data_IF_146491425485
#
_entry.id   IF_146491425485
#
_cell.length_a   1.000
_cell.length_b   1.000
_cell.length_c   1.000
_cell.angle_alpha   90.00
_cell.angle_beta   90.00
_cell.angle_gamma   90.00
#
_symmetry.space_group_name_H-M   'P 1'
#
loop_
_entity.id
_entity.type
_entity.pdbx_description
1 polymer ?
#
# COMPACT_ATOMS: atom_id res chain seq x y z
N UNK A 1 -41.59 45.82 -1.03
CA UNK A 1 -40.64 45.12 -1.07
C UNK A 1 -39.86 44.96 0.53
N UNK A 2 -40.85 44.08 1.37
CA UNK A 2 -40.18 43.48 2.38
C UNK A 2 -38.67 42.80 2.46
N UNK A 3 -37.57 43.41 2.34
CA UNK A 3 -36.46 43.18 2.39
C UNK A 3 -36.25 41.98 4.01
N UNK A 4 -36.86 42.96 5.18
CA UNK A 4 -36.91 42.17 6.56
C UNK A 4 -37.38 40.87 6.15
N UNK A 5 -38.50 40.60 5.73
CA UNK A 5 -39.29 39.20 5.21
C UNK A 5 -38.55 38.08 4.85
N UNK A 6 -37.48 38.59 3.65
CA UNK A 6 -36.80 38.03 3.25
C UNK A 6 -35.33 37.75 3.60
N UNK A 7 -34.89 38.42 4.21
CA UNK A 7 -33.57 38.05 5.48
C UNK A 7 -34.12 37.27 6.47
N UNK A 8 -35.20 36.99 6.75
CA UNK A 8 -35.76 36.14 8.08
C UNK A 8 -35.72 34.92 7.31
N UNK A 9 -36.63 34.48 6.33
CA UNK A 9 -36.59 33.27 5.54
C UNK A 9 -34.96 32.73 5.06
N UNK A 10 -34.31 33.85 4.76
CA UNK A 10 -33.21 33.35 4.45
C UNK A 10 -32.38 32.84 5.68
N UNK A 11 -32.55 33.06 6.63
CA UNK A 11 -31.98 32.99 8.17
C UNK A 11 -32.33 31.79 8.42
N UNK A 12 -33.88 31.38 8.54
CA UNK A 12 -34.38 30.40 8.28
C UNK A 12 -33.53 28.84 7.84
N UNK A 13 -33.72 29.06 6.65
CA UNK A 13 -33.33 28.37 5.85
C UNK A 13 -32.04 28.04 5.53
N UNK A 14 -30.47 28.80 6.33
CA UNK A 14 -29.58 29.04 6.73
C UNK A 14 -29.46 28.25 8.09
N UNK A 15 -30.02 28.47 8.98
CA UNK A 15 -30.18 27.53 9.87
C UNK A 15 -30.46 25.94 10.14
N UNK A 16 -31.68 25.95 9.03
CA UNK A 16 -31.98 24.32 8.75
C UNK A 16 -30.89 23.65 7.86
N UNK A 17 -30.38 24.31 7.03
CA UNK A 17 -28.69 23.87 6.72
C UNK A 17 -27.61 23.56 7.75
N UNK A 18 -27.06 24.57 8.46
CA UNK A 18 -26.43 24.16 9.38
C UNK A 18 -26.57 22.98 10.24
N UNK A 19 -27.94 22.90 10.83
CA UNK A 19 -28.34 21.82 11.82
C UNK A 19 -28.77 20.70 10.86
N UNK A 20 -28.75 20.68 9.88
CA UNK A 20 -28.83 19.58 8.69
C UNK A 20 -27.35 18.66 8.77
N UNK A 21 -26.38 19.97 8.53
CA UNK A 21 -25.17 19.97 7.75
C UNK A 21 -24.32 19.18 9.73
N UNK A 22 -24.54 19.31 10.77
CA UNK A 22 -24.60 19.42 11.98
C UNK A 22 -24.91 17.55 12.25
N UNK A 23 -25.94 17.23 11.52
CA UNK A 23 -26.08 16.12 11.82
C UNK A 23 -25.57 14.97 11.22
N UNK A 24 -24.91 15.20 9.66
CA UNK A 24 -24.54 14.22 9.02
C UNK A 24 -23.16 14.33 9.36
N UNK A 25 -22.60 15.41 10.07
CA UNK A 25 -20.90 15.31 10.41
C UNK A 25 -21.01 14.95 11.66
N UNK A 26 -22.34 14.53 12.58
CA UNK A 26 -22.07 13.68 13.27
C UNK A 26 -22.69 12.61 13.55
N UNK A 27 -23.52 12.08 12.44
CA UNK A 27 -23.39 10.88 12.04
C UNK A 27 -22.21 10.32 11.74
N UNK A 28 -21.59 10.70 10.60
CA UNK A 28 -20.16 10.57 9.83
C UNK A 28 -19.29 10.25 11.34
N UNK A 29 -19.35 11.00 11.91
CA UNK A 29 -18.56 10.75 13.27
C UNK A 29 -18.60 9.56 14.17
N UNK A 30 -20.39 9.41 13.77
CA UNK A 30 -20.45 8.33 14.79
C UNK A 30 -20.24 6.68 13.99
N UNK A 31 -20.70 6.87 12.63
CA UNK A 31 -20.53 6.01 11.82
C UNK A 31 -18.36 5.48 11.54
N UNK A 32 -17.72 6.56 11.77
CA UNK A 32 -16.19 5.97 12.21
C UNK A 32 -15.99 5.77 13.55
N UNK A 33 -16.66 5.89 14.61
CA UNK A 33 -16.68 4.80 15.71
C UNK A 33 -16.81 3.52 15.90
N UNK A 34 -18.22 3.13 14.62
CA UNK A 34 -18.28 1.51 14.65
C UNK A 34 -17.69 0.91 14.14
N UNK A 35 -16.17 1.01 14.39
CA UNK A 35 -15.02 -0.60 14.82
C UNK A 35 -14.49 -0.19 16.10
N UNK A 36 -15.58 -0.90 17.46
CA UNK A 36 -14.97 -1.09 18.28
C UNK A 36 -14.21 -0.43 19.26
N UNK A 37 -14.83 0.48 20.08
CA UNK A 37 -14.18 0.84 21.22
C UNK A 37 -14.69 -0.70 22.10
N UNK A 38 -14.20 -1.71 22.06
CA UNK A 38 -14.55 -2.72 22.94
C UNK A 38 -14.26 -2.73 24.06
N UNK A 39 -15.26 -2.78 24.98
CA UNK A 39 -15.44 -2.19 26.83
C UNK A 39 -14.60 -3.48 27.20
N UNK A 40 -13.36 -3.95 26.66
CA UNK A 40 -12.82 -5.13 26.54
C UNK A 40 -11.44 -4.51 28.13
N UNK A 41 -11.91 -4.93 29.32
CA UNK A 41 -10.81 -4.72 30.11
C UNK A 41 -9.50 -5.62 30.06
N UNK A 42 -9.39 -6.33 29.06
CA UNK A 42 -8.24 -7.54 28.91
C UNK A 42 -7.60 -6.44 27.63
N UNK A 43 -6.02 -6.23 27.69
CA UNK A 43 -5.58 -6.14 26.85
C UNK A 43 -5.49 -7.65 25.81
N UNK A 44 -5.32 -6.46 24.39
CA UNK A 44 -4.87 -7.55 23.27
C UNK A 44 -4.07 -8.08 22.88
N UNK A 45 -2.80 -8.08 24.19
CA UNK A 45 -1.87 -8.92 24.27
C UNK A 45 -2.01 -10.24 25.02
N UNK A 46 -2.70 -10.29 25.94
CA UNK A 46 -3.09 -11.47 26.59
C UNK A 46 -3.77 -12.01 25.68
N UNK A 47 -5.36 -11.60 25.15
CA UNK A 47 -6.47 -12.21 24.17
C UNK A 47 -5.39 -13.32 23.09
N UNK A 48 -4.73 -12.13 22.61
CA UNK A 48 -3.44 -12.97 21.43
C UNK A 48 -2.72 -14.23 22.10
N UNK A 49 -2.17 -14.26 23.33
CA UNK A 49 -1.66 -15.16 24.19
C UNK A 49 -2.40 -16.25 24.36
N UNK A 50 -3.87 -15.96 24.89
CA UNK A 50 -5.05 -17.60 25.08
C UNK A 50 -5.51 -18.00 24.18
N UNK A 51 -5.11 -17.40 22.79
CA UNK A 51 -5.37 -18.46 21.66
C UNK A 51 -4.38 -18.72 20.99
N UNK A 52 -3.00 -18.98 21.55
CA UNK A 52 -1.66 -19.04 21.02
C UNK A 52 -1.47 -18.35 19.76
N UNK A 53 -1.40 -16.71 19.57
CA UNK A 53 -1.29 -15.73 18.98
C UNK A 53 -0.41 -15.33 18.76
N UNK A 54 0.77 -15.59 17.98
CA UNK A 54 2.44 -15.25 18.31
C UNK A 54 2.57 -14.21 17.45
N UNK A 55 3.70 -13.37 18.25
CA UNK A 55 4.23 -12.05 16.96
C UNK A 55 5.43 -11.40 17.39
N UNK A 56 6.23 -11.00 16.95
CA UNK A 56 7.73 -10.82 17.13
C UNK A 56 8.05 -8.93 17.59
N UNK A 57 8.23 -9.03 18.67
CA UNK A 57 7.97 -7.78 19.12
C UNK A 57 7.01 -7.11 19.74
N UNK A 58 6.91 -5.96 20.11
CA UNK A 58 6.01 -5.40 20.78
C UNK A 58 4.37 -5.00 19.34
N UNK A 59 2.87 -4.70 19.42
CA UNK A 59 2.40 -3.92 19.01
C UNK A 59 2.51 -2.63 18.78
N UNK A 60 3.04 -1.61 18.06
CA UNK A 60 2.89 -0.15 18.65
C UNK A 60 1.72 0.66 18.43
N UNK A 61 1.64 1.44 18.97
CA UNK A 61 0.50 2.45 19.62
C UNK A 61 1.08 3.80 18.82
N UNK A 62 2.19 3.71 18.16
CA UNK A 62 2.48 4.78 17.71
C UNK A 62 0.75 5.57 16.93
N UNK A 63 0.96 7.09 16.87
CA UNK A 63 0.18 7.75 16.30
C UNK A 63 1.07 8.12 14.74
N UNK A 64 0.88 7.58 13.91
CA UNK A 64 0.97 8.03 12.50
C UNK A 64 0.43 8.52 11.62
N UNK A 65 0.76 9.20 10.64
CA UNK A 65 -0.33 10.54 9.45
C UNK A 65 0.04 10.02 8.21
N UNK A 66 -1.31 9.77 7.37
CA UNK A 66 -0.91 9.94 6.00
C UNK A 66 -1.74 10.55 5.10
N UNK A 67 -2.06 10.44 3.76
CA UNK A 67 -3.02 11.11 2.63
C UNK A 67 -3.74 10.38 2.10
N UNK A 68 -5.15 11.29 1.99
CA UNK A 68 -5.49 10.54 0.63
C UNK A 68 -4.85 11.12 -0.93
N UNK A 69 -4.62 9.69 -1.46
CA UNK A 69 -3.64 10.13 -2.88
C UNK A 69 -4.21 10.38 -3.86
N UNK A 70 -4.05 11.00 -4.86
CA UNK A 70 -4.58 10.57 -6.38
C UNK A 70 -2.93 10.17 -6.93
N UNK A 71 -3.07 9.58 -7.76
CA UNK A 71 -1.96 9.78 -8.93
C UNK A 71 -2.08 8.95 -10.14
N UNK A 72 -1.54 8.98 -11.46
CA UNK A 72 -1.81 8.33 -13.10
C UNK A 72 -0.63 6.94 -13.27
N UNK A 73 -1.16 6.07 -13.39
CA UNK A 73 -0.04 5.35 -14.39
C UNK A 73 0.97 5.80 -15.05
N UNK A 74 1.94 5.64 -15.28
CA UNK A 74 2.51 6.19 -16.07
C UNK A 74 2.97 4.87 -17.66
N UNK A 75 2.63 5.88 -18.63
CA UNK A 75 2.60 5.31 -20.35
C UNK A 75 4.04 4.97 -20.63
N UNK A 76 4.65 4.12 -20.16
CA UNK A 76 5.88 3.14 -20.34
C UNK A 76 6.05 3.27 -22.60
N UNK A 77 5.08 3.02 -23.43
CA UNK A 77 5.13 3.25 -24.53
C UNK A 77 5.62 5.10 -24.65
N UNK A 78 5.34 6.00 -23.83
CA UNK A 78 5.55 7.50 -24.24
C UNK A 78 7.35 7.51 -23.84
N UNK A 79 7.41 6.98 -22.97
CA UNK A 79 8.83 6.98 -22.31
C UNK A 79 9.72 6.04 -22.99
N UNK A 80 9.52 5.36 -23.04
CA UNK A 80 10.80 4.69 -24.17
C UNK A 80 10.80 5.17 -25.81
N UNK A 81 9.86 6.08 -25.66
CA UNK A 81 10.34 6.69 -27.29
C UNK A 81 11.08 8.39 -26.73
N UNK A 82 11.43 8.41 -25.74
CA UNK A 82 12.43 9.65 -25.64
C UNK A 82 14.11 9.73 -26.53
N UNK A 83 13.99 10.27 -26.92
CA UNK A 83 15.31 9.94 -27.89
C UNK A 83 16.84 9.77 -27.36
N UNK A 84 16.68 10.37 -25.86
CA UNK A 84 17.96 9.84 -24.80
C UNK A 84 18.16 9.11 -23.92
N UNK A 85 17.22 8.17 -23.78
CA UNK A 85 17.19 6.78 -23.23
C UNK A 85 18.15 5.82 -23.93
N UNK A 86 18.99 5.24 -22.99
CA UNK A 86 19.60 4.22 -23.52
C UNK A 86 19.42 3.13 -24.72
N UNK A 87 20.10 3.00 -25.71
CA UNK A 87 19.60 2.18 -27.03
C UNK A 87 19.73 0.80 -26.45
N UNK A 88 20.59 0.16 -25.99
CA UNK A 88 20.15 -1.13 -25.16
C UNK A 88 19.55 -1.51 -23.90
N UNK A 89 19.34 -0.83 -23.30
CA UNK A 89 18.12 -0.46 -21.89
C UNK A 89 16.45 -0.57 -22.94
N UNK A 90 16.28 0.12 -24.00
CA UNK A 90 15.42 0.49 -25.37
C UNK A 90 15.04 -0.88 -25.90
N UNK A 91 16.26 -1.63 -26.32
CA UNK A 91 16.23 -2.89 -27.09
C UNK A 91 15.79 -4.00 -25.67
N UNK A 92 16.20 -3.98 -24.80
CA UNK A 92 15.92 -5.19 -23.53
C UNK A 92 14.55 -4.93 -23.21
N UNK A 93 13.77 -3.75 -23.41
CA UNK A 93 12.27 -3.28 -22.93
C UNK A 93 11.26 -3.49 -23.72
N UNK A 94 10.31 -4.01 -23.76
CA UNK A 94 8.81 -4.15 -23.63
C UNK A 94 7.97 -3.65 -22.78
N UNK A 95 6.70 -2.95 -23.92
CA UNK A 95 5.05 -2.61 -22.94
C UNK A 95 3.93 -3.26 -23.15
N UNK A 96 3.40 -3.86 -22.11
CA UNK A 96 2.43 -5.06 -22.09
C UNK A 96 1.27 -4.26 -20.66
N UNK A 97 0.37 -3.16 -21.75
CA UNK A 97 -0.78 -2.22 -20.96
C UNK A 97 0.23 -1.21 -19.97
N UNK A 98 0.08 -1.07 -18.95
CA UNK A 98 0.82 -0.25 -17.89
C UNK A 98 2.19 -0.82 -17.46
N UNK A 99 2.24 -1.79 -17.88
CA UNK A 99 3.60 -2.68 -17.03
C UNK A 99 4.93 -2.23 -17.93
N UNK A 100 5.97 -2.23 -17.70
CA UNK A 100 7.58 -2.12 -18.75
C UNK A 100 8.09 -4.09 -18.13
N UNK A 101 8.45 -4.21 -19.46
CA UNK A 101 8.88 -5.40 -18.75
C UNK A 101 10.48 -5.87 -19.22
N UNK A 102 11.53 -5.75 -18.43
CA UNK A 102 12.79 -5.80 -18.90
C UNK A 102 13.80 -6.67 -19.01
N UNK A 103 14.42 -7.17 -19.66
CA UNK A 103 15.31 -8.53 -19.48
C UNK A 103 16.62 -7.47 -19.57
N UNK A 104 17.37 -8.07 -18.18
CA UNK A 104 18.67 -7.27 -17.89
C UNK A 104 19.43 -8.35 -18.56
N UNK A 105 20.66 -7.46 -19.08
CA UNK A 105 21.85 -8.30 -19.95
C UNK A 105 22.84 -8.38 -19.23
N UNK A 106 22.83 -7.09 -18.02
CA UNK A 106 24.32 -6.89 -17.08
C UNK A 106 24.15 -7.64 -16.17
N UNK A 107 25.22 -8.28 -15.19
CA UNK A 107 25.44 -8.65 -14.16
C UNK A 107 25.51 -8.06 -13.10
N UNK A 108 24.21 -7.81 -12.40
CA UNK A 108 23.74 -7.42 -11.14
C UNK A 108 23.70 -8.88 -10.26
N UNK A 109 24.43 -9.09 -9.09
CA UNK A 109 24.50 -10.19 -8.47
C UNK A 109 23.98 -9.88 -7.36
N UNK A 110 23.60 -10.79 -6.17
CA UNK A 110 23.47 -10.94 -4.60
C UNK A 110 23.98 -12.05 -4.53
N UNK A 111 24.95 -11.46 -3.36
CA UNK A 111 26.04 -13.04 -3.21
C UNK A 111 25.18 -13.47 -2.13
N UNK A 112 24.93 -12.85 -1.05
CA UNK A 112 23.99 -13.17 0.34
C UNK A 112 23.48 -12.41 0.76
N UNK A 113 22.46 -12.62 1.78
CA UNK A 113 20.79 -12.09 1.55
C UNK A 113 21.15 -10.76 2.51
N UNK A 114 22.12 -10.32 2.92
CA UNK A 114 23.08 -8.80 4.16
C UNK A 114 23.03 -7.94 3.04
N UNK A 115 23.37 -8.27 1.78
CA UNK A 115 24.00 -7.48 0.62
C UNK A 115 22.70 -7.13 -0.63
N UNK A 116 21.58 -7.63 -0.03
CA UNK A 116 20.27 -7.33 -0.95
C UNK A 116 19.86 -6.16 -0.92
N UNK A 117 19.86 -5.76 0.22
CA UNK A 117 19.20 -4.15 -0.03
C UNK A 117 20.73 -3.50 -0.56
N UNK A 118 21.24 -3.11 -0.82
CA UNK A 118 22.35 -2.54 -0.92
C UNK A 118 22.43 -2.54 -2.04
N UNK A 119 22.74 -3.55 -3.11
CA UNK A 119 22.65 -4.36 -4.25
C UNK A 119 21.49 -3.61 -5.32
N UNK A 120 20.30 -4.08 -4.48
CA UNK A 120 18.57 -4.09 -5.22
C UNK A 120 19.19 -2.03 -5.28
N UNK A 121 19.43 -1.63 -4.47
CA UNK A 121 19.10 -0.08 -4.48
C UNK A 121 19.98 0.57 -5.26
N UNK A 122 21.29 -0.29 -5.41
CA UNK A 122 22.07 -0.01 -6.24
C UNK A 122 21.65 -0.01 -7.89
N UNK A 123 21.24 -1.17 -7.78
CA UNK A 123 20.31 -1.31 -9.18
C UNK A 123 19.30 -0.58 -9.48
N UNK A 124 18.75 -0.16 -8.69
CA UNK A 124 17.90 0.77 -8.98
C UNK A 124 18.04 2.40 -9.42
N UNK A 125 18.97 2.67 -8.77
CA UNK A 125 19.59 3.98 -8.99
C UNK A 125 20.97 3.82 -10.64
N UNK A 126 20.22 2.81 -11.58
CA UNK A 126 21.28 2.94 -12.83
C UNK A 126 20.20 3.37 -13.85
N UNK A 127 20.17 4.22 -14.00
CA UNK A 127 19.78 5.06 -15.16
C UNK A 127 19.48 4.23 -16.70
N UNK A 128 20.44 3.54 -16.71
CA UNK A 128 20.63 2.98 -18.00
C UNK A 128 20.33 1.17 -17.67
N UNK A 129 19.12 0.87 -16.58
CA UNK A 129 18.85 -0.19 -16.41
C UNK A 129 17.28 -0.08 -15.97
N UNK A 130 16.98 0.83 -15.40
CA UNK A 130 15.84 0.84 -14.29
C UNK A 130 15.25 2.72 -14.56
N UNK A 131 14.00 2.76 -15.39
CA UNK A 131 13.42 4.10 -15.59
C UNK A 131 12.62 4.71 -14.05
N UNK A 132 13.01 5.97 -13.71
CA UNK A 132 12.73 6.38 -12.54
C UNK A 132 13.06 5.79 -11.02
N UNK A 133 14.19 4.76 -11.18
CA UNK A 133 14.92 4.31 -10.42
C UNK A 133 14.87 4.48 -9.09
N UNK A 134 15.13 6.08 -9.09
CA UNK A 134 15.48 6.92 -7.60
C UNK A 134 13.89 6.84 -7.04
N UNK A 135 12.95 6.68 -7.74
CA UNK A 135 11.66 7.00 -6.97
C UNK A 135 11.54 5.62 -6.26
N UNK A 136 11.97 4.63 -6.43
CA UNK A 136 11.37 3.03 -5.74
C UNK A 136 12.91 2.57 -4.61
N UNK A 137 12.62 2.18 -3.73
CA UNK A 137 13.13 1.44 -2.20
C UNK A 137 12.62 -0.27 -2.43
N UNK A 138 14.07 -0.78 -2.16
CA UNK A 138 13.73 -2.26 -1.92
C UNK A 138 12.81 -2.33 -0.80
N UNK A 139 12.12 -3.49 -0.74
CA UNK A 139 11.21 -4.03 0.29
C UNK A 139 11.07 -5.61 0.68
N UNK A 140 11.63 -5.94 1.69
CA UNK A 140 12.13 -7.00 2.19
C UNK A 140 11.02 -7.99 2.68
N UNK A 141 9.65 -7.20 3.15
CA UNK A 141 8.66 -8.07 3.07
C UNK A 141 7.50 -8.62 2.38
N UNK A 142 8.22 -8.19 0.90
CA UNK A 142 7.65 -8.92 -0.10
C UNK A 142 8.28 -9.80 -1.01
N UNK A 143 9.86 -9.78 -0.46
CA UNK A 143 10.78 -10.21 -0.81
C UNK A 143 10.82 -11.11 -1.00
N UNK A 144 11.39 -13.01 -1.43
CA UNK A 144 11.66 -14.27 -1.12
C UNK A 144 12.92 -14.44 -1.86
N UNK A 145 13.74 -14.36 -1.17
CA UNK A 145 15.61 -14.96 -1.63
C UNK A 145 15.51 -16.59 -1.75
N UNK A 146 15.09 -17.41 -0.57
CA UNK A 146 15.25 -18.56 -0.33
C UNK A 146 14.18 -19.57 -0.92
N UNK A 147 13.79 -19.35 -2.35
CA UNK A 147 12.80 -20.15 -3.26
C UNK A 147 13.59 -20.64 -4.72
N UNK A 148 12.98 -21.60 -4.92
CA UNK A 148 12.76 -22.24 -6.44
C UNK A 148 13.03 -21.42 -7.71
N UNK A 149 11.83 -19.82 -7.52
CA UNK A 149 11.85 -18.94 -7.96
C UNK A 149 12.24 -17.63 -7.21
N UNK A 150 13.28 -17.20 -6.83
CA UNK A 150 13.85 -15.89 -5.80
C UNK A 150 13.51 -14.83 -6.82
N UNK A 151 12.67 -14.01 -5.55
CA UNK A 151 11.90 -12.90 -6.20
C UNK A 151 12.14 -11.81 -5.35
N UNK A 152 12.94 -10.50 -5.97
CA UNK A 152 12.62 -9.16 -5.05
C UNK A 152 11.71 -8.12 -5.35
N UNK A 153 11.44 -7.20 -4.12
CA UNK A 153 10.68 -6.13 -4.86
C UNK A 153 10.62 -4.94 -4.40
N UNK A 154 10.61 -4.15 -5.40
CA UNK A 154 11.08 -2.59 -4.87
C UNK A 154 10.08 -1.50 -5.21
N UNK A 155 9.21 -0.89 -4.17
CA UNK A 155 8.15 0.10 -4.45
C UNK A 155 8.17 1.39 -4.15
N UNK A 156 7.50 2.56 -5.00
CA UNK A 156 7.43 3.94 -4.75
C UNK A 156 7.10 4.18 -3.22
N UNK A 157 7.37 4.97 -3.02
CA UNK A 157 7.14 5.85 -1.42
C UNK A 157 6.77 7.32 -1.62
N UNK A 158 5.66 7.68 -0.48
CA UNK A 158 4.96 9.21 -0.94
C UNK A 158 5.33 9.34 1.00
N UNK A 159 6.18 10.41 1.19
CA UNK A 159 6.49 11.02 2.53
C UNK A 159 6.91 9.39 3.34
N UNK A 160 7.73 8.51 3.30
CA UNK A 160 8.20 7.46 3.52
C UNK A 160 7.33 6.47 4.16
N UNK A 161 5.92 6.62 3.69
CA UNK A 161 5.24 5.09 3.62
C UNK A 161 5.15 4.39 2.62
N UNK A 162 5.71 3.71 1.97
CA UNK A 162 5.62 2.43 0.82
C UNK A 162 4.19 2.61 0.43
N UNK A 163 4.34 1.83 -1.26
CA UNK A 163 3.20 2.00 -1.42
C UNK A 163 3.05 -0.07 -1.99
N UNK A 164 1.87 -0.37 -1.05
CA UNK A 164 1.65 -1.91 -1.38
C UNK A 164 0.64 -2.15 -2.43
N UNK A 165 1.21 -1.92 -3.67
CA UNK A 165 -0.30 -1.91 -4.36
C UNK A 165 0.66 -2.25 -6.12
N UNK A 166 0.40 -3.09 -6.66
CA UNK A 166 0.70 -3.67 -8.23
C UNK A 166 1.20 -2.69 -9.16
N UNK A 167 0.21 -1.37 -8.64
CA UNK A 167 0.40 0.14 -9.40
C UNK A 167 2.05 0.38 -9.65
N UNK A 168 2.58 0.03 -8.66
CA UNK A 168 3.96 0.98 -8.22
C UNK A 168 4.92 0.26 -7.16
N UNK A 169 5.43 -0.79 -8.19
CA UNK A 169 6.19 -2.07 -7.79
C UNK A 169 7.04 -2.39 -8.87
N UNK A 170 8.20 -2.72 -8.66
CA UNK A 170 9.24 -3.34 -9.57
C UNK A 170 9.55 -4.60 -8.72
N UNK A 171 9.13 -5.85 -9.50
CA UNK A 171 8.75 -7.26 -9.52
C UNK A 171 10.19 -7.61 -9.77
N UNK A 172 11.36 -8.17 -9.27
CA UNK A 172 12.71 -8.38 -10.19
C UNK A 172 12.36 -10.12 -9.73
N UNK A 173 12.85 -10.63 -10.65
CA UNK A 173 13.07 -12.53 -11.23
C UNK A 173 14.29 -12.37 -10.55
N UNK A 174 15.00 -13.15 -9.84
CA UNK A 174 16.16 -13.79 -9.83
C UNK A 174 17.00 -15.21 -10.66
N UNK A 175 17.86 -15.22 -10.82
CA UNK A 175 18.22 -16.45 -11.48
C UNK A 175 19.27 -16.72 -11.01
N UNK A 176 19.56 -18.27 -10.47
CA UNK A 176 20.79 -18.67 -9.82
C UNK A 176 21.50 -18.64 -10.97
N UNK A 177 23.25 -18.29 -10.89
CA UNK A 177 24.12 -18.35 -11.48
C UNK A 177 25.32 -18.45 -10.62
N UNK A 178 25.67 -19.71 -10.78
CA UNK A 178 26.65 -20.23 -10.01
C UNK A 178 26.23 -20.20 -8.43
N UNK A 179 26.83 -19.37 -7.55
CA UNK A 179 27.08 -19.68 -5.57
C UNK A 179 26.47 -18.19 -6.01
N UNK A 180 25.37 -17.33 -7.14
CA UNK A 180 24.72 -16.01 -6.89
C UNK A 180 23.60 -15.75 -7.13
N UNK A 181 23.19 -15.04 -6.91
CA UNK A 181 21.80 -14.89 -7.33
C UNK A 181 21.78 -13.51 -8.28
N UNK A 182 21.73 -13.72 -9.68
CA UNK A 182 21.55 -12.80 -10.52
C UNK A 182 20.42 -11.97 -11.11
N UNK A 183 20.24 -10.46 -11.38
CA UNK A 183 19.04 -10.10 -12.03
C UNK A 183 18.84 -10.54 -13.16
N UNK A 184 17.33 -10.94 -13.21
CA UNK A 184 17.45 -11.74 -15.18
C UNK A 184 16.75 -10.79 -15.61
N UNK A 185 15.43 -10.26 -14.89
CA UNK A 185 14.28 -9.92 -15.84
C UNK A 185 13.24 -8.84 -14.60
N UNK A 186 12.65 -7.82 -14.30
CA UNK A 186 11.59 -7.21 -13.79
C UNK A 186 10.82 -6.67 -14.62
N UNK A 187 9.54 -6.66 -14.19
CA UNK A 187 8.00 -6.15 -14.34
C UNK A 187 8.25 -4.81 -13.44
N UNK A 188 7.84 -3.47 -14.02
CA UNK A 188 7.97 -2.41 -13.20
C UNK A 188 6.20 -1.61 -13.58
N UNK A 189 5.80 -1.62 -13.29
CA UNK A 189 4.73 -0.09 -12.79
C UNK A 189 5.12 0.89 -12.31
N UNK A 190 4.65 2.20 -12.52
CA UNK A 190 5.08 3.72 -12.53
C UNK A 190 4.19 4.48 -12.21
N UNK A 191 3.78 4.81 -10.50
CA UNK A 191 2.40 5.99 -10.39
C UNK A 191 3.37 7.76 -10.67
N UNK A 192 2.82 8.41 -11.45
CA UNK A 192 3.30 9.22 -11.83
C UNK A 192 2.13 10.65 -11.33
N UNK A 193 2.88 12.03 -10.99
CA UNK A 193 1.26 12.82 -10.64
C UNK A 193 1.02 12.74 -9.11
N UNK A 194 1.67 11.83 -8.36
CA UNK A 194 1.22 11.77 -6.72
C UNK A 194 0.71 12.70 -6.45
N UNK A 195 -0.67 13.38 -5.93
CA UNK A 195 -1.03 14.05 -5.38
C UNK A 195 -2.06 14.30 -4.10
N UNK A 196 -1.89 14.81 -2.56
CA UNK A 196 -2.63 14.55 -1.59
C UNK A 196 -3.85 15.33 -2.11
N UNK A 197 -5.14 14.74 -2.42
CA UNK A 197 -6.73 15.22 -2.43
C UNK A 197 -7.27 15.68 -0.91
N UNK A 198 -6.39 15.63 0.02
CA UNK A 198 -7.34 16.87 1.44
C UNK A 198 -6.24 16.60 2.51
N UNK A 199 -6.00 17.49 3.21
CA UNK A 199 -4.82 17.20 4.70
C UNK A 199 -4.79 15.92 4.91
N UNK A 200 -3.67 15.73 5.65
CA UNK A 200 -2.95 14.93 6.38
C UNK A 200 -3.86 14.40 7.42
N UNK A 201 -4.07 13.44 7.72
CA UNK A 201 -4.90 13.34 8.55
C UNK A 201 -4.17 11.77 9.53
N UNK A 202 -4.69 11.37 10.65
CA UNK A 202 -3.78 10.68 11.61
C UNK A 202 -4.85 9.49 11.16
N UNK A 203 -3.66 8.46 11.38
CA UNK A 203 -4.05 6.57 10.93
C UNK A 203 -4.37 6.17 12.68
N UNK A 204 -5.21 4.91 12.75
CA UNK A 204 -4.91 4.19 13.10
C UNK A 204 -3.89 3.25 13.61
N UNK A 205 -4.04 2.96 14.97
CA UNK A 205 -2.15 2.21 14.86
C UNK A 205 -1.90 0.78 14.83
N UNK A 206 -1.25 0.49 14.78
CA UNK A 206 -0.88 -1.04 14.10
C UNK A 206 -1.66 -2.20 15.30
N UNK A 207 -1.52 -1.67 16.56
CA UNK A 207 -2.05 -2.40 18.04
C UNK A 207 -3.59 -2.43 17.34
N UNK A 208 -4.11 -1.25 16.96
CA UNK A 208 -5.53 -0.96 16.97
C UNK A 208 -6.20 -1.71 15.48
N UNK A 209 -5.41 -1.70 14.63
CA UNK A 209 -5.50 -2.82 13.43
C UNK A 209 -5.69 -4.05 13.26
N UNK A 210 -4.40 -5.09 14.20
CA UNK A 210 -4.27 -6.03 14.82
C UNK A 210 -5.59 -6.30 15.81
N UNK A 211 -5.99 -5.74 16.35
CA UNK A 211 -7.23 -5.45 17.37
C UNK A 211 -8.33 -5.82 16.48
N UNK A 212 -8.26 -4.83 15.74
CA UNK A 212 -9.95 -4.87 14.48
C UNK A 212 -9.89 -6.88 13.50
N UNK A 213 -8.16 -7.56 13.44
CA UNK A 213 -8.80 -8.52 12.85
C UNK A 213 -8.94 -9.87 13.90
N UNK A 214 -8.54 -9.21 15.27
CA UNK A 214 -8.81 -10.58 15.72
C UNK A 214 -10.11 -10.72 16.50
N UNK A 215 -10.71 -9.23 16.26
CA UNK A 215 -12.09 -8.76 17.07
C UNK A 215 -13.22 -9.44 15.74
N UNK A 216 -12.79 -9.80 14.37
CA UNK A 216 -13.12 -9.66 13.24
C UNK A 216 -13.08 -11.30 12.71
N UNK A 217 -12.32 -11.83 13.66
CA UNK A 217 -11.86 -13.64 13.46
C UNK A 217 -11.44 -13.84 12.02
N UNK A 218 -10.37 -12.47 11.63
CA UNK A 218 -9.53 -12.67 10.90
C UNK A 218 -8.01 -12.84 11.03
N UNK A 219 -8.01 -12.74 12.25
CA UNK A 219 -6.37 -14.04 13.05
C UNK A 219 -7.17 -14.90 13.57
N UNK A 220 -7.18 -15.82 12.90
CA UNK A 220 -7.18 -17.84 13.54
C UNK A 220 -6.60 -17.64 14.71
N UNK A 221 -7.26 -18.60 15.60
CA UNK A 221 -6.21 -19.44 17.03
C UNK A 221 -5.05 -20.13 15.66
N UNK A 222 -4.05 -20.99 17.13
CA UNK A 222 -2.96 -21.13 16.21
C UNK A 222 -2.04 -20.71 15.04
N UNK A 223 -1.83 -19.12 15.13
CA UNK A 223 -1.27 -18.54 13.76
C UNK A 223 -0.05 -17.72 14.47
N UNK A 224 1.00 -16.82 13.34
CA UNK A 224 2.24 -16.40 13.78
C UNK A 224 1.86 -15.24 13.16
N UNK A 225 1.60 -13.77 13.32
CA UNK A 225 1.96 -12.79 12.93
C UNK A 225 3.33 -12.60 12.75
N UNK A 226 3.57 -12.41 11.01
CA UNK A 226 4.83 -12.56 10.74
C UNK A 226 5.55 -11.10 10.88
N UNK A 227 4.90 -10.38 10.21
CA UNK A 227 5.25 -8.49 9.94
C UNK A 227 3.73 -7.63 9.82
N UNK A 228 3.87 -6.38 9.70
CA UNK A 228 3.30 -5.55 9.70
C UNK A 228 3.65 -4.66 9.17
N UNK A 229 2.85 -3.70 8.34
CA UNK A 229 3.46 -2.92 7.81
C UNK A 229 2.47 -2.00 7.44
N UNK A 230 2.48 -0.38 7.34
CA UNK A 230 1.42 0.56 7.18
C UNK A 230 1.92 1.05 5.22
N UNK A 231 0.92 0.87 4.71
CA UNK A 231 1.63 1.13 3.18
C UNK A 231 0.17 1.74 2.47
N UNK A 232 0.30 2.37 1.40
CA UNK A 232 -0.79 2.65 0.34
C UNK A 232 -0.94 1.67 -0.78
N UNK A 233 -2.17 1.67 -0.69
CA UNK A 233 -3.05 0.83 -1.53
C UNK A 233 -4.28 1.46 -2.32
N UNK A 234 -4.44 1.27 -3.72
CA UNK A 234 -5.55 1.18 -4.89
C UNK A 234 -6.94 1.08 -3.81
N UNK A 235 -8.07 1.82 -3.46
CA UNK A 235 -8.93 0.89 -3.17
C UNK A 235 -9.72 1.91 -4.64
N UNK A 236 -9.63 2.72 -5.21
CA UNK A 236 -10.59 3.69 -6.47
C UNK A 236 -9.78 3.82 -7.95
N UNK A 237 -10.71 3.10 -8.95
CA UNK A 237 -9.86 3.89 -10.01
C UNK A 237 -11.04 4.11 -11.25
N UNK A 238 -10.49 5.98 -10.84
CA UNK A 238 -11.15 6.77 -12.03
C UNK A 238 -10.59 7.05 -13.43
N UNK A 239 -10.84 6.62 -14.97
CA UNK A 239 -10.56 6.83 -15.66
C UNK A 239 -9.00 6.44 -15.34
N UNK A 240 -8.06 7.52 -15.71
CA UNK A 240 -6.66 7.61 -15.72
C UNK A 240 -6.01 8.19 -14.38
N UNK A 241 -7.18 8.34 -13.87
CA UNK A 241 -6.61 9.08 -12.23
C UNK A 241 -6.98 7.60 -10.94
N UNK A 242 -6.10 6.92 -10.60
CA UNK A 242 -6.49 6.22 -9.19
C UNK A 242 -6.27 7.10 -8.02
N UNK A 243 -7.13 6.59 -6.81
CA UNK A 243 -7.25 6.76 -5.74
C UNK A 243 -6.28 5.74 -4.67
N UNK A 244 -5.72 6.21 -3.82
CA UNK A 244 -4.79 5.18 -2.81
C UNK A 244 -5.02 6.13 -1.21
N UNK A 245 -4.92 5.12 -0.68
CA UNK A 245 -5.00 5.28 1.14
C UNK A 245 -4.21 4.75 1.97
N UNK A 246 -3.85 4.81 2.48
CA UNK A 246 -3.00 4.12 3.58
C UNK A 246 -3.76 3.21 4.22
N UNK A 247 -3.39 1.49 4.43
CA UNK A 247 -3.75 0.78 5.27
C UNK A 247 -2.67 -0.29 5.83
N UNK A 248 -3.07 -0.72 6.40
CA UNK A 248 -2.29 -1.77 7.60
C UNK A 248 -1.89 -3.08 6.69
N UNK A 249 -1.11 -3.54 6.14
CA UNK A 249 -0.89 -5.10 5.76
C UNK A 249 -0.34 -5.84 7.36
N UNK A 250 -1.45 -7.32 7.24
CA UNK A 250 -0.69 -7.66 8.71
C UNK A 250 -0.48 -9.69 7.75
N UNK A 251 0.73 -9.96 7.83
CA UNK A 251 0.76 -11.03 6.75
C UNK A 251 0.99 -12.34 8.50
N UNK A 252 0.63 -13.09 8.42
CA UNK A 252 0.56 -14.09 8.97
C UNK A 252 0.48 -15.61 8.68
N UNK A 253 1.00 -16.38 9.21
CA UNK A 253 0.33 -17.86 9.19
C UNK A 253 0.54 -18.55 9.97
N UNK A 254 -0.67 -20.22 9.39
CA UNK A 254 -1.39 -20.70 10.91
C UNK A 254 0.02 -22.06 11.04
N UNK A 255 -0.30 -22.47 12.37
CA UNK A 255 0.95 -23.47 12.83
C UNK A 255 0.83 -24.87 11.70
N UNK A 256 1.87 -25.20 10.98
CA UNK A 256 1.66 -26.51 10.60
C UNK A 256 1.54 -26.02 9.04
N UNK A 257 1.07 -25.00 8.70
CA UNK A 257 1.18 -24.32 6.77
C UNK A 257 1.41 -23.12 7.10
N UNK A 258 2.55 -23.58 5.83
CA UNK A 258 3.67 -22.61 5.38
C UNK A 258 3.28 -21.59 4.11
N UNK A 259 1.92 -21.98 4.38
CA UNK A 259 1.54 -20.81 3.21
C UNK A 259 0.75 -19.33 4.18
N UNK A 260 1.78 -18.18 3.41
CA UNK A 260 1.43 -16.90 4.03
C UNK A 260 0.07 -16.05 3.63
N UNK A 261 -0.55 -15.75 4.79
CA UNK A 261 -2.05 -14.92 4.09
C UNK A 261 -1.70 -13.33 5.11
N UNK A 262 -2.03 -12.62 3.90
CA UNK A 262 -2.51 -10.91 4.42
C UNK A 262 -3.90 -10.57 4.25
N UNK A 263 -3.93 -9.82 5.48
CA UNK A 263 -5.33 -9.31 5.75
C UNK A 263 -4.79 -7.70 5.63
N UNK A 264 -6.13 -7.06 5.13
CA UNK A 264 -5.63 -5.81 5.16
C UNK A 264 -6.80 -4.94 5.46
N UNK A 265 -6.28 -3.43 6.60
CA UNK A 265 -7.26 -2.85 7.41
C UNK A 265 -7.02 -1.51 6.87
N UNK A 266 -7.97 -0.70 6.58
CA UNK A 266 -7.78 0.54 6.18
C UNK A 266 -7.48 1.27 7.32
N UNK A 267 -6.53 2.06 7.19
CA UNK A 267 -5.45 3.12 8.31
C UNK A 267 -6.57 4.24 8.84
N UNK A 268 -7.17 4.68 8.02
CA UNK A 268 -8.13 5.52 8.30
C UNK A 268 -9.87 6.02 8.95
N UNK A 269 -10.04 4.22 8.65
CA UNK A 269 -11.49 3.64 8.60
C UNK A 269 -11.25 2.53 10.06
N UNK A 270 -10.26 2.23 10.22
CA UNK A 270 -9.63 0.65 10.84
C UNK A 270 -10.88 -0.47 10.29
N UNK A 271 -11.26 -0.60 9.28
CA UNK A 271 -12.47 -1.55 8.55
C UNK A 271 -11.41 -2.60 7.41
N UNK A 272 -11.74 -3.76 7.75
CA UNK A 272 -11.10 -5.02 7.08
C UNK A 272 -11.42 -4.41 5.57
N UNK A 273 -10.75 -4.59 4.17
CA UNK A 273 -10.46 -4.34 2.94
C UNK A 273 -10.97 -5.74 2.57
N UNK A 274 -11.88 -6.13 2.33
CA UNK A 274 -12.39 -7.45 2.40
C UNK A 274 -11.93 -7.98 0.65
N UNK A 275 -12.28 -6.65 -0.05
CA UNK A 275 -12.25 -7.15 -1.88
C UNK A 275 -10.97 -6.60 -1.71
N UNK A 276 -9.82 -6.96 -2.62
CA UNK A 276 -9.37 -6.25 -3.20
C UNK A 276 -9.36 -5.91 -5.08
N UNK A 277 -10.78 -6.26 -5.33
CA UNK A 277 -11.26 -5.24 -6.86
C UNK A 277 -11.56 -3.83 -6.61
N UNK A 278 -10.69 -3.13 -7.44
CA UNK A 278 -10.51 -1.74 -7.67
C UNK A 278 -11.93 -1.32 -7.86
N UNK A 279 -12.74 -1.14 -7.15
CA UNK A 279 -13.80 -0.44 -7.82
C UNK A 279 -13.80 0.56 -9.21
N UNK A 280 -14.09 0.02 -10.49
CA UNK A 280 -14.06 0.55 -11.71
C UNK A 280 -14.90 1.54 -11.76
N UNK A 281 -15.30 3.05 -11.81
CA UNK A 281 -16.29 3.87 -12.13
C UNK A 281 -16.25 4.18 -13.65
N UNK A 282 -16.86 3.09 -14.42
CA UNK A 282 -17.55 3.56 -16.11
C UNK A 282 -18.81 4.04 -15.75
N UNK A 283 -18.90 5.16 -16.50
CA UNK A 283 -20.62 6.38 -17.09
C UNK A 283 -21.12 4.98 -17.69
N UNK A 284 -22.50 5.37 -17.50
CA UNK A 284 -23.89 4.91 -18.69
C UNK A 284 -23.97 5.47 -19.89
#
# INVERSE_FOLDING_TARGET
MDFKRIEWIFFLAFLGLNVFLFNVYSEARSEHQMVSQSNQTIPIEQRLDSEDIRYSGELSDEVLSGYYLSGEQTDFDVELRDPQLNTQFKRGSTVKGQQLIHVSTNGFYISDDSQTEETVNGFLQRKDQVLFGDEYDYLENLSVLNANHPTVVAVQSYEGIPFNDSSSRIDITLEQTDDLLQIARYTQTHISNITPLREKMTVYSEKEAVNTLYLNNKLPSHSKILWTELAYTMILKVREKNVYIPAWFIAFQLDGDDTIQIETVNAFSNRIITNNAVQKVENP
#
